data_IF_875113917921
#
_entry.id   IF_875113917921
#
_cell.length_a   1.000
_cell.length_b   1.000
_cell.length_c   1.000
_cell.angle_alpha   90.00
_cell.angle_beta   90.00
_cell.angle_gamma   90.00
#
_symmetry.space_group_name_H-M   'P 1'
#
loop_
_entity.id
_entity.type
_entity.pdbx_description
1 polymer ?
#
# COMPACT_ATOMS: atom_id res chain seq x y z
N UNK A 1 -14.63 -17.58 4.95
CA UNK A 1 -13.24 -17.40 5.08
C UNK A 1 -13.01 -16.09 6.03
N UNK A 2 -12.14 -16.98 7.26
CA UNK A 2 -11.76 -16.06 8.04
C UNK A 2 -10.34 -15.74 7.62
N UNK A 3 -9.91 -14.13 7.36
CA UNK A 3 -8.97 -13.84 7.13
C UNK A 3 -8.44 -12.94 8.59
N UNK A 4 -7.00 -13.29 8.84
CA UNK A 4 -6.51 -12.32 10.00
C UNK A 4 -6.06 -11.06 9.69
N UNK A 5 -5.28 -11.04 8.64
CA UNK A 5 -4.54 -10.27 8.41
C UNK A 5 -5.30 -9.75 6.54
N UNK A 6 -5.87 -8.05 6.46
CA UNK A 6 -6.42 -8.47 5.10
C UNK A 6 -5.38 -6.94 4.56
N UNK A 7 -5.19 -6.92 3.65
CA UNK A 7 -5.33 -5.76 2.44
C UNK A 7 -5.68 -5.18 1.29
N UNK A 8 -6.27 -4.11 1.67
CA UNK A 8 -7.42 -3.78 0.37
C UNK A 8 -6.61 -3.22 -0.64
N UNK A 9 -6.67 -3.08 -1.90
CA UNK A 9 -6.05 -2.96 -3.24
C UNK A 9 -7.09 -2.13 -4.24
N UNK A 10 -6.61 -1.53 -4.75
CA UNK A 10 -7.02 -0.72 -6.76
C UNK A 10 -5.90 -1.63 -7.59
N UNK A 11 -6.91 -2.15 -8.19
CA UNK A 11 -5.36 -2.66 -9.13
C UNK A 11 -5.84 -1.86 -10.36
N UNK A 12 -4.18 -1.03 -11.06
CA UNK A 12 -4.45 -0.26 -12.40
C UNK A 12 -3.24 -0.92 -13.19
N UNK A 13 -3.72 -0.31 -14.38
CA UNK A 13 -2.28 -0.53 -15.31
C UNK A 13 -2.06 1.21 -15.87
N UNK A 14 -0.61 1.19 -16.51
CA UNK A 14 -0.63 2.26 -17.12
C UNK A 14 0.19 2.08 -18.18
N UNK A 15 -0.58 2.42 -19.61
CA UNK A 15 -0.09 1.86 -20.65
C UNK A 15 0.83 0.64 -20.75
N UNK A 16 0.10 -0.51 -20.07
CA UNK A 16 0.15 -2.19 -19.42
C UNK A 16 1.35 -2.09 -18.88
N UNK A 17 1.61 -1.34 -18.19
CA UNK A 17 2.57 -1.52 -16.79
C UNK A 17 1.81 -1.41 -15.50
N UNK A 18 1.30 -2.59 -15.08
CA UNK A 18 0.40 -2.78 -13.93
C UNK A 18 0.90 -1.66 -12.58
N UNK A 19 0.27 -1.29 -11.69
CA UNK A 19 -0.02 -0.72 -10.81
C UNK A 19 -0.57 -1.14 -9.71
N UNK A 20 -0.41 -1.58 -8.47
CA UNK A 20 -1.03 -1.96 -7.20
C UNK A 20 -1.25 -0.59 -6.26
N UNK A 21 -2.77 -0.25 -6.20
CA UNK A 21 -2.86 1.08 -4.86
C UNK A 21 -3.39 0.67 -3.82
N UNK A 22 -2.56 0.31 -2.77
CA UNK A 22 -3.36 -0.04 -1.33
C UNK A 22 -3.86 1.30 -0.85
N UNK A 23 -5.17 0.42 -0.32
CA UNK A 23 -6.16 1.54 0.26
C UNK A 23 -6.44 1.31 1.63
N UNK A 24 -6.20 0.21 2.06
CA UNK A 24 -6.25 0.03 3.52
C UNK A 24 -5.79 -1.74 3.69
N UNK A 25 -5.33 -1.71 5.41
CA UNK A 25 -4.61 -2.53 5.76
C UNK A 25 -3.17 -3.02 5.94
N UNK A 26 -3.00 -1.19 5.78
CA UNK A 26 -1.53 -1.00 6.19
C UNK A 26 -0.57 -0.36 7.76
N UNK A 27 -0.14 -1.01 8.35
CA UNK A 27 0.08 -0.44 9.49
C UNK A 27 0.72 1.33 9.05
N UNK A 28 1.05 1.67 10.24
CA UNK A 28 1.30 2.98 10.32
C UNK A 28 2.83 3.79 10.44
N UNK A 29 3.41 3.58 9.09
CA UNK A 29 4.54 4.21 8.83
C UNK A 29 5.08 5.31 9.25
N UNK A 30 5.72 5.31 10.52
CA UNK A 30 6.80 6.54 10.97
C UNK A 30 7.20 7.38 10.31
N UNK A 31 7.27 9.06 10.49
CA UNK A 31 7.96 9.55 9.56
C UNK A 31 6.95 10.63 9.24
N UNK A 32 7.91 12.07 9.10
CA UNK A 32 6.99 13.43 8.63
C UNK A 32 6.90 13.28 7.15
N UNK A 33 8.21 13.21 6.89
CA UNK A 33 8.25 13.64 5.15
C UNK A 33 7.86 11.67 4.61
N UNK A 34 8.23 11.59 3.15
CA UNK A 34 7.87 10.27 2.42
C UNK A 34 9.26 9.87 2.74
N UNK A 35 10.26 10.29 2.90
CA UNK A 35 11.87 10.03 2.43
C UNK A 35 11.48 9.45 3.96
N UNK A 36 11.27 10.21 4.84
CA UNK A 36 11.52 9.55 6.17
C UNK A 36 11.07 7.64 6.59
N UNK A 37 9.53 8.16 5.38
CA UNK A 37 8.53 6.81 5.84
C UNK A 37 8.85 5.49 4.82
N UNK A 38 10.01 6.08 3.79
CA UNK A 38 10.76 5.28 2.61
C UNK A 38 12.14 4.60 3.48
N UNK A 39 12.95 5.07 4.68
CA UNK A 39 13.96 4.96 5.10
C UNK A 39 13.29 4.22 6.26
N UNK A 40 12.18 4.12 6.93
CA UNK A 40 11.31 3.22 8.10
C UNK A 40 11.82 1.68 7.71
#
# INVERSE_FOLDING_TARGET
MNFTHRITTVDTHTMGEPTRVVTSGMAHIPGNQMIDKKNW
#
